data_IF_328752493546
#
_entry.id   IF_328752493546
#
_cell.length_a   1.000
_cell.length_b   1.000
_cell.length_c   1.000
_cell.angle_alpha   90.00
_cell.angle_beta   90.00
_cell.angle_gamma   90.00
#
_symmetry.space_group_name_H-M   'P 1'
#
loop_
_entity.id
_entity.type
_entity.pdbx_description
1 polymer ?
#
# COMPACT_ATOMS: atom_id res chain seq x y z
N UNK A 1 24.51 3.36 1.62
CA UNK A 1 25.21 3.20 0.53
C UNK A 1 23.82 3.85 -0.40
N UNK A 2 23.89 4.92 -0.91
CA UNK A 2 22.61 5.50 -1.72
C UNK A 2 22.22 4.29 -3.33
N UNK A 3 21.42 3.68 -2.80
CA UNK A 3 20.83 2.80 -3.52
C UNK A 3 20.79 3.51 -5.14
N UNK A 4 20.92 3.23 -6.41
CA UNK A 4 20.01 4.09 -7.57
C UNK A 4 19.01 3.19 -7.74
N UNK A 5 17.36 4.11 -7.25
CA UNK A 5 16.32 3.44 -7.56
C UNK A 5 15.72 4.14 -8.87
N UNK A 6 15.24 3.34 -9.65
CA UNK A 6 15.27 3.75 -10.88
C UNK A 6 13.93 4.15 -10.72
N UNK A 7 13.55 4.99 -10.35
CA UNK A 7 12.07 5.57 -10.45
C UNK A 7 10.84 4.81 -11.46
N UNK A 8 11.44 5.07 -12.44
CA UNK A 8 10.66 4.39 -13.41
C UNK A 8 10.02 3.09 -13.13
N UNK A 9 10.58 2.00 -12.81
CA UNK A 9 10.71 0.34 -12.28
C UNK A 9 9.76 0.53 -10.77
N UNK A 10 9.94 1.81 -9.61
CA UNK A 10 9.23 2.01 -8.97
C UNK A 10 7.51 2.38 -9.27
N UNK A 11 7.61 2.92 -10.24
CA UNK A 11 6.42 3.76 -10.36
C UNK A 11 5.49 2.32 -11.29
N UNK A 12 6.11 1.58 -12.10
CA UNK A 12 5.48 0.40 -12.67
C UNK A 12 5.09 -0.79 -11.53
N UNK A 13 5.73 -0.79 -10.33
CA UNK A 13 5.98 -1.87 -9.25
C UNK A 13 4.37 -1.15 -8.62
N UNK A 14 4.53 0.16 -8.73
CA UNK A 14 3.14 0.81 -7.89
C UNK A 14 1.87 0.33 -8.63
N UNK A 15 1.89 0.38 -9.50
CA UNK A 15 0.63 0.22 -10.18
C UNK A 15 0.26 -1.02 -10.44
N UNK A 16 1.66 -1.91 -10.42
CA UNK A 16 1.52 -3.59 -10.62
C UNK A 16 0.60 -4.29 -9.14
N UNK A 17 1.25 -3.63 -8.24
CA UNK A 17 0.85 -4.29 -6.97
C UNK A 17 -0.14 -3.19 -5.84
N UNK A 18 -0.79 -2.47 -7.02
CA UNK A 18 -1.95 -1.62 -5.85
C UNK A 18 -1.30 -0.37 -4.94
N UNK A 19 -0.18 -0.21 -4.99
CA UNK A 19 0.44 0.64 -4.18
C UNK A 19 0.94 0.43 -2.88
N UNK A 20 1.13 -0.65 -2.48
CA UNK A 20 1.60 -1.77 -1.10
C UNK A 20 3.32 -1.27 -1.61
N UNK A 21 3.84 -1.46 -2.60
CA UNK A 21 5.24 -0.96 -2.70
C UNK A 21 5.68 0.06 -2.63
N UNK A 22 4.77 1.03 -2.35
CA UNK A 22 4.87 2.53 -1.78
C UNK A 22 5.88 2.38 -0.48
N UNK A 23 4.86 1.30 0.57
CA UNK A 23 5.30 1.41 1.72
C UNK A 23 6.70 1.08 1.95
N UNK A 24 6.89 -0.39 1.25
CA UNK A 24 8.31 -0.63 1.31
C UNK A 24 9.38 -0.11 0.43
N UNK A 25 8.79 0.82 0.19
CA UNK A 25 10.06 2.37 -0.35
C UNK A 25 9.84 3.40 1.05
N UNK A 26 9.08 3.68 1.23
CA UNK A 26 9.08 4.42 2.39
C UNK A 26 9.60 3.88 3.48
N UNK A 27 9.62 2.94 3.95
CA UNK A 27 10.22 2.16 4.64
C UNK A 27 12.17 2.25 4.72
N UNK A 28 12.07 1.76 3.53
CA UNK A 28 13.88 1.89 3.09
C UNK A 28 14.52 3.28 3.04
N UNK A 29 13.72 4.45 3.18
CA UNK A 29 13.96 5.45 2.50
C UNK A 29 13.97 6.18 4.64
N UNK A 30 13.06 5.54 4.77
CA UNK A 30 13.33 5.83 6.58
C UNK A 30 14.50 5.60 7.35
N UNK A 31 14.42 4.35 6.84
CA UNK A 31 15.81 3.30 7.01
C UNK A 31 16.94 4.01 7.11
N UNK A 32 17.18 4.55 5.89
CA UNK A 32 18.68 5.84 5.55
C UNK A 32 18.57 6.53 6.01
N UNK A 33 17.86 7.30 6.68
CA UNK A 33 17.72 8.73 7.35
C UNK A 33 18.00 8.69 8.52
N UNK A 34 17.30 7.23 9.28
CA UNK A 34 17.58 7.32 10.50
C UNK A 34 18.84 6.64 10.96
N UNK A 35 19.80 6.25 10.35
CA UNK A 35 21.31 5.24 10.18
C UNK A 35 22.10 6.65 9.98
N UNK A 36 21.53 8.10 8.99
CA UNK A 36 22.53 9.05 9.22
C UNK A 36 22.57 9.68 10.45
N UNK A 37 21.18 9.89 10.90
CA UNK A 37 20.54 10.98 12.07
C UNK A 37 20.88 10.69 13.43
N UNK A 38 21.71 8.69 13.60
CA UNK A 38 21.95 8.39 14.64
C UNK A 38 20.86 8.31 15.84
N UNK A 39 20.17 8.35 15.59
CA UNK A 39 18.55 8.76 16.54
C UNK A 39 18.29 7.21 16.81
N UNK A 40 18.02 6.90 17.93
CA UNK A 40 17.53 5.59 18.18
C UNK A 40 15.97 5.55 18.29
N UNK A 41 15.55 6.45 17.06
CA UNK A 41 13.71 6.37 16.93
C UNK A 41 13.83 4.77 15.68
N UNK A 42 13.02 3.74 16.11
CA UNK A 42 12.87 2.52 15.15
C UNK A 42 12.08 3.34 14.33
N UNK A 43 12.41 3.12 12.90
CA UNK A 43 11.90 3.69 11.45
C UNK A 43 10.59 2.92 11.06
N UNK A 44 10.84 1.97 11.99
CA UNK A 44 10.08 1.03 11.82
C UNK A 44 8.41 0.86 12.19
N UNK A 45 8.46 1.49 13.59
CA UNK A 45 7.45 1.84 14.23
C UNK A 45 6.43 2.68 13.72
N UNK A 46 7.11 4.02 12.72
CA UNK A 46 6.20 5.23 12.30
C UNK A 46 5.13 4.51 10.94
N UNK A 47 6.25 3.38 10.60
CA UNK A 47 6.10 3.24 9.20
C UNK A 47 4.72 2.03 9.16
N UNK A 48 4.67 0.99 10.32
CA UNK A 48 3.75 0.31 10.88
C UNK A 48 2.44 0.95 11.06
N UNK A 49 2.78 1.70 11.70
CA UNK A 49 1.34 2.88 12.24
C UNK A 49 0.94 3.78 11.07
N UNK A 50 1.18 3.91 9.74
CA UNK A 50 0.69 3.76 8.32
C UNK A 50 0.05 3.19 7.73
N UNK A 51 0.64 1.87 8.10
CA UNK A 51 0.23 0.54 7.30
C UNK A 51 -2.15 0.36 7.86
N UNK A 52 -1.89 0.56 8.95
CA UNK A 52 -3.54 0.78 9.75
C UNK A 52 -4.48 1.19 8.72
N UNK A 53 -4.59 2.84 8.08
CA UNK A 53 -5.32 3.15 7.32
C UNK A 53 -5.17 2.57 5.95
N UNK A 54 -4.26 1.95 5.34
CA UNK A 54 -3.97 1.79 3.96
C UNK A 54 -5.17 -0.28 3.98
N UNK A 55 -4.78 -0.44 4.86
CA UNK A 55 -5.94 -2.11 5.28
C UNK A 55 -7.08 -1.46 5.25
N UNK A 56 -7.54 -0.17 5.93
CA UNK A 56 -8.92 0.27 5.79
C UNK A 56 -9.27 0.24 4.76
N UNK A 57 -8.39 1.05 3.45
CA UNK A 57 -8.54 1.16 2.19
C UNK A 57 -9.19 0.09 1.76
N UNK A 58 -8.38 -1.50 1.65
CA UNK A 58 -8.67 -2.54 1.19
C UNK A 58 -10.19 -3.13 1.95
N UNK A 59 -10.22 -2.84 3.09
CA UNK A 59 -11.93 -3.63 3.83
C UNK A 59 -12.71 -2.80 2.72
N UNK A 60 -12.96 -1.53 2.64
CA UNK A 60 -14.03 -0.49 2.08
C UNK A 60 -14.30 -1.29 0.71
N UNK A 61 -13.12 -1.45 -0.20
CA UNK A 61 -13.20 -1.59 -1.56
C UNK A 61 -14.02 -3.50 -2.16
N UNK A 62 -13.60 -4.15 -0.88
CA UNK A 62 -14.21 -5.25 -0.80
C UNK A 62 -15.32 -5.41 -0.01
N UNK A 63 -16.21 -4.62 0.44
CA UNK A 63 -17.77 -4.11 0.78
C UNK A 63 -17.98 -3.68 -0.45
N UNK A 64 -17.84 -2.55 -1.20
CA UNK A 64 -18.15 -2.45 -2.44
C UNK A 64 -18.33 -3.19 -3.56
N UNK A 65 -17.39 -3.99 -3.68
CA UNK A 65 -17.35 -5.30 -4.78
C UNK A 65 -18.45 -6.35 -4.54
N UNK A 66 -18.09 -6.49 -3.21
CA UNK A 66 -19.57 -7.71 -2.53
C UNK A 66 -21.19 -6.85 -2.61
N UNK A 67 -21.38 -5.71 -2.63
CA UNK A 67 -22.48 -4.93 -3.18
C UNK A 67 -22.89 -5.29 -4.61
N UNK A 68 -21.97 -4.67 -5.47
CA UNK A 68 -22.20 -4.86 -6.49
C UNK A 68 -22.20 -5.96 -7.74
N UNK A 69 -21.97 -7.17 -7.06
CA UNK A 69 -22.45 -8.43 -7.15
C UNK A 69 -23.77 -9.11 -7.00
N UNK A 70 -24.14 -8.42 -6.01
CA UNK A 70 -25.45 -8.77 -5.02
C UNK A 70 -26.36 -7.68 -6.24
N UNK A 71 -26.12 -7.01 -6.53
CA UNK A 71 -27.33 -6.40 -7.62
C UNK A 71 -27.30 -6.84 -8.95
N UNK A 72 -26.34 -7.65 -9.68
CA UNK A 72 -25.82 -8.21 -10.68
C UNK A 72 -26.39 -9.60 -10.53
N UNK A 73 -26.82 -9.91 -9.50
CA UNK A 73 -27.55 -11.38 -9.41
C UNK A 73 -29.21 -11.09 -8.88
N UNK A 74 -29.42 -9.84 -8.97
CA UNK A 74 -31.33 -9.67 -8.70
C UNK A 74 -31.91 -9.15 -9.97
N UNK A 75 -30.78 -8.92 -10.97
CA UNK A 75 -31.46 -8.59 -12.43
C UNK A 75 -31.15 -9.76 -13.20
N UNK A 76 -31.06 -10.58 -12.87
CA UNK A 76 -31.42 -11.94 -14.19
C UNK A 76 -32.86 -12.41 -13.82
N UNK A 77 -33.66 -12.03 -14.75
CA UNK A 77 -34.63 -12.12 -15.15
C UNK A 77 -35.32 -13.87 -14.93
N UNK A 78 -35.65 -14.50 -14.05
CA UNK A 78 -36.23 -15.51 -14.44
C UNK A 78 -37.27 -15.60 -15.23
N UNK A 79 -36.43 -16.68 -16.26
CA UNK A 79 -37.48 -17.47 -17.14
C UNK A 79 -38.77 -17.93 -16.46
#
# INVERSE_FOLDING_TARGET
MIKRRNMLVQILLFIVTLGIYGIYWFYATSKEMVEYKKLDGSPILWTILLFIPFGSFFSLTGSTVRQSWRLQTASTPSC
#
